data_IF_609098928721
#
_entry.id   IF_609098928721
#
_cell.length_a   1.000
_cell.length_b   1.000
_cell.length_c   1.000
_cell.angle_alpha   90.00
_cell.angle_beta   90.00
_cell.angle_gamma   90.00
#
_symmetry.space_group_name_H-M   'P 1'
#
loop_
_entity.id
_entity.type
_entity.pdbx_description
1 polymer ?
#
# COMPACT_ATOMS: atom_id res chain seq x y z
N UNK A 1 7.65 11.54 -14.32
CA UNK A 1 8.88 11.85 -14.74
C UNK A 1 9.35 10.75 -16.18
N UNK A 2 9.19 9.72 -16.35
CA UNK A 2 9.41 9.11 -17.23
C UNK A 2 8.28 9.48 -18.60
N UNK A 3 7.50 9.93 -18.40
CA UNK A 3 6.31 10.26 -19.66
C UNK A 3 7.38 11.68 -20.26
N UNK A 4 7.89 12.68 -19.12
CA UNK A 4 8.12 14.13 -19.79
C UNK A 4 9.67 13.46 -20.15
N UNK A 5 10.20 12.75 -19.80
CA UNK A 5 11.78 12.40 -20.17
C UNK A 5 11.34 11.78 -21.62
N UNK A 6 10.66 10.58 -22.06
CA UNK A 6 10.38 10.12 -23.09
C UNK A 6 9.48 11.50 -24.50
N UNK A 7 9.06 12.34 -23.55
CA UNK A 7 8.30 13.75 -24.78
C UNK A 7 9.05 14.36 -25.26
N UNK A 8 10.55 14.73 -24.05
CA UNK A 8 11.28 15.32 -24.76
C UNK A 8 12.41 15.02 -25.48
N UNK A 9 12.61 13.47 -25.05
CA UNK A 9 13.15 13.09 -26.10
C UNK A 9 13.09 12.83 -27.87
N UNK A 10 11.96 12.46 -27.85
CA UNK A 10 10.83 12.65 -28.88
C UNK A 10 10.70 13.92 -29.75
N UNK A 11 10.61 15.22 -28.97
CA UNK A 11 10.84 16.27 -29.57
C UNK A 11 12.34 16.71 -30.22
N UNK A 12 12.93 16.36 -29.02
CA UNK A 12 14.17 16.91 -29.84
C UNK A 12 14.64 15.85 -31.15
N UNK A 13 14.32 15.05 -31.21
CA UNK A 13 14.37 14.31 -32.57
C UNK A 13 14.06 14.51 -33.93
N UNK A 14 12.46 15.20 -33.19
CA UNK A 14 11.52 15.81 -34.55
C UNK A 14 12.17 16.97 -34.96
N UNK A 15 12.73 17.79 -33.87
CA UNK A 15 13.39 18.97 -34.38
C UNK A 15 14.56 18.81 -34.96
N UNK A 16 15.29 17.61 -35.11
CA UNK A 16 16.66 17.08 -35.81
C UNK A 16 16.29 16.55 -37.19
N UNK A 17 14.52 16.69 -37.36
CA UNK A 17 14.68 16.30 -38.78
C UNK A 17 14.19 14.98 -38.87
N UNK A 18 13.97 13.79 -37.50
CA UNK A 18 13.26 12.43 -37.85
C UNK A 18 12.10 12.57 -38.40
N UNK A 19 11.44 11.57 -38.81
CA UNK A 19 10.01 11.42 -38.91
C UNK A 19 9.07 10.62 -38.26
N UNK A 20 8.28 11.76 -37.41
CA UNK A 20 7.17 11.29 -36.50
C UNK A 20 7.03 9.52 -36.54
N UNK A 21 7.11 8.84 -35.43
CA UNK A 21 6.74 7.43 -35.19
C UNK A 21 5.50 7.23 -35.67
N UNK A 22 4.73 6.17 -36.54
CA UNK A 22 4.20 5.95 -37.23
C UNK A 22 2.88 5.26 -36.18
N UNK A 23 3.19 4.83 -35.09
CA UNK A 23 2.08 4.53 -33.79
C UNK A 23 2.86 5.50 -32.64
N UNK A 24 1.67 5.60 -31.86
CA UNK A 24 1.91 6.40 -30.59
C UNK A 24 2.63 5.46 -29.69
N UNK A 25 3.60 5.88 -29.19
CA UNK A 25 4.33 5.33 -28.20
C UNK A 25 3.77 5.15 -26.75
N UNK A 26 3.31 3.93 -26.74
CA UNK A 26 2.30 3.65 -24.76
C UNK A 26 3.64 2.92 -24.36
N UNK A 27 3.59 4.51 -23.62
CA UNK A 27 4.55 3.97 -22.01
C UNK A 27 3.66 3.69 -21.30
N UNK A 28 3.57 2.49 -20.82
CA UNK A 28 3.59 1.67 -19.49
C UNK A 28 3.42 2.33 -18.30
N UNK A 29 2.25 2.41 -17.64
CA UNK A 29 2.32 3.04 -16.10
C UNK A 29 3.19 2.98 -15.31
N UNK A 30 4.26 3.15 -14.97
CA UNK A 30 5.28 3.05 -13.78
C UNK A 30 4.14 2.96 -12.72
N UNK A 31 3.68 1.79 -12.36
CA UNK A 31 2.57 1.74 -11.37
C UNK A 31 1.71 2.45 -10.63
N UNK A 32 0.48 1.86 -11.01
CA UNK A 32 -0.58 2.36 -9.70
C UNK A 32 -0.11 2.70 -8.46
N UNK A 33 0.57 4.28 -7.90
CA UNK A 33 0.67 4.58 -7.34
C UNK A 33 -1.00 4.49 -6.39
N UNK A 34 -1.34 3.85 -5.95
CA UNK A 34 -2.79 4.34 -4.88
C UNK A 34 -2.53 5.48 -4.57
N UNK A 35 -2.90 6.55 -4.98
CA UNK A 35 -3.17 7.80 -4.07
C UNK A 35 -3.91 7.09 -3.21
N UNK A 36 -4.26 7.38 -2.05
CA UNK A 36 -5.04 6.68 -1.06
C UNK A 36 -6.38 7.51 -1.59
N UNK A 37 -7.38 6.49 -2.12
CA UNK A 37 -8.74 7.34 -2.25
C UNK A 37 -9.19 7.41 -0.44
N UNK A 38 -8.57 6.70 0.29
CA UNK A 38 -8.97 7.58 1.94
C UNK A 38 -8.80 8.95 1.65
N UNK A 39 -8.24 10.28 0.76
CA UNK A 39 -8.47 11.46 0.80
C UNK A 39 -10.01 11.79 0.60
N UNK A 40 -10.75 10.78 -0.08
CA UNK A 40 -12.07 11.04 0.00
C UNK A 40 -13.16 11.09 0.93
N UNK A 41 -12.93 10.07 2.06
CA UNK A 41 -13.58 9.93 2.81
C UNK A 41 -12.62 10.54 4.23
N UNK A 42 -11.39 10.80 4.22
CA UNK A 42 -10.76 11.77 5.48
C UNK A 42 -10.97 13.46 5.48
N UNK A 43 -11.28 13.66 4.39
CA UNK A 43 -12.00 15.03 3.99
C UNK A 43 -13.19 15.38 5.04
N UNK A 44 -13.59 14.36 5.51
CA UNK A 44 -15.01 14.68 6.46
C UNK A 44 -14.58 14.14 7.76
N UNK A 45 -13.66 13.36 8.42
CA UNK A 45 -13.25 13.17 9.45
C UNK A 45 -11.73 13.02 9.73
N UNK A 46 -11.20 14.52 10.30
CA UNK A 46 -9.80 14.58 10.53
C UNK A 46 -9.42 13.75 11.28
N UNK A 47 -10.28 13.21 12.64
CA UNK A 47 -9.60 11.99 13.63
C UNK A 47 -9.12 10.99 12.55
N UNK A 48 -10.13 10.18 11.78
CA UNK A 48 -9.93 8.96 10.70
C UNK A 48 -8.92 9.15 10.25
N UNK A 49 -9.04 10.59 9.69
CA UNK A 49 -7.49 10.74 8.41
C UNK A 49 -5.94 10.78 9.15
N UNK A 50 -5.85 11.56 10.38
CA UNK A 50 -4.81 11.01 11.09
C UNK A 50 -5.21 9.75 11.74
N UNK A 51 -5.62 8.97 12.17
CA UNK A 51 -5.43 7.73 12.35
C UNK A 51 -4.97 6.40 10.95
N UNK A 52 -5.36 6.81 10.30
CA UNK A 52 -4.96 6.50 8.60
C UNK A 52 -3.93 6.31 8.24
N UNK A 53 -3.00 7.91 8.61
CA UNK A 53 -1.39 8.12 8.82
C UNK A 53 -0.92 7.65 9.13
N UNK A 54 -1.41 7.32 11.09
CA UNK A 54 -0.47 7.02 12.13
C UNK A 54 -0.31 5.11 11.70
N UNK A 55 -1.24 4.56 11.23
CA UNK A 55 -1.54 3.05 10.82
C UNK A 55 -0.54 2.96 9.79
N UNK A 56 -0.47 3.23 8.07
CA UNK A 56 0.41 3.60 7.42
C UNK A 56 1.84 3.81 7.83
N UNK A 57 1.96 5.14 8.76
CA UNK A 57 3.72 4.92 9.51
C UNK A 57 4.20 3.93 10.13
N UNK A 58 3.39 3.15 10.95
CA UNK A 58 3.43 2.82 11.94
C UNK A 58 2.92 0.99 12.09
N UNK A 59 2.57 0.62 10.60
CA UNK A 59 1.71 -0.81 10.64
C UNK A 59 2.76 -1.78 10.32
N UNK A 60 4.35 -1.44 10.78
CA UNK A 60 5.48 -2.32 10.44
C UNK A 60 5.71 -2.83 12.55
N UNK A 61 5.50 -2.23 13.21
CA UNK A 61 5.37 -1.73 14.51
C UNK A 61 4.31 -2.83 15.02
N UNK A 62 4.48 -3.46 16.15
CA UNK A 62 3.40 -4.33 16.92
C UNK A 62 2.34 -3.15 17.42
N UNK A 63 1.70 -2.05 16.84
CA UNK A 63 0.65 -1.70 17.11
C UNK A 63 -0.45 -2.17 17.17
N UNK A 64 -1.55 -1.49 18.28
CA UNK A 64 -2.71 -2.12 18.73
C UNK A 64 -4.12 -0.89 18.75
N UNK A 65 -4.98 -1.33 18.54
CA UNK A 65 -5.98 -0.18 18.55
C UNK A 65 -6.22 1.37 19.35
N UNK A 66 -5.51 0.47 20.41
CA UNK A 66 -5.22 1.32 22.05
C UNK A 66 -4.40 2.63 21.06
N UNK A 67 -3.16 2.44 20.54
CA UNK A 67 -2.12 2.82 20.12
C UNK A 67 -2.48 3.78 19.06
N UNK A 68 -2.80 3.85 18.57
CA UNK A 68 -3.86 4.42 17.53
C UNK A 68 -4.74 5.47 17.86
N UNK A 69 -5.60 4.96 18.78
CA UNK A 69 -6.26 5.89 19.89
C UNK A 69 -5.51 6.92 20.54
N UNK A 70 -4.65 6.36 21.02
CA UNK A 70 -3.60 7.60 22.04
C UNK A 70 -3.23 8.68 20.84
N UNK A 71 -2.60 8.20 19.78
CA UNK A 71 -2.05 9.02 18.73
C UNK A 71 -2.59 10.10 18.35
N UNK A 72 -4.20 9.47 18.12
CA UNK A 72 -5.06 10.64 17.61
C UNK A 72 -5.68 11.57 18.76
N UNK A 73 -5.41 11.22 20.14
CA UNK A 73 -5.75 11.78 21.62
C UNK A 73 -7.45 11.85 21.47
N UNK A 74 -8.04 10.27 21.09
CA UNK A 74 -9.28 10.13 21.96
C UNK A 74 -9.79 8.84 21.95
N UNK A 75 -10.60 8.37 22.59
CA UNK A 75 -11.18 7.40 23.52
C UNK A 75 -11.04 6.25 22.22
N UNK A 76 -10.70 5.04 22.81
CA UNK A 76 -11.18 3.71 21.65
C UNK A 76 -12.45 3.21 21.16
N UNK A 77 -13.46 3.69 22.14
CA UNK A 77 -14.76 3.49 21.61
C UNK A 77 -15.08 4.90 20.54
N UNK A 78 -14.52 5.73 20.88
CA UNK A 78 -14.95 6.91 19.75
C UNK A 78 -14.64 6.96 18.67
N UNK A 79 -13.20 6.45 18.16
CA UNK A 79 -12.21 5.99 17.06
C UNK A 79 -12.68 5.03 16.65
N UNK A 80 -13.17 3.66 16.98
CA UNK A 80 -13.78 2.93 16.92
C UNK A 80 -15.58 3.01 16.07
N UNK A 81 -16.29 3.75 16.56
CA UNK A 81 -17.21 4.13 16.31
C UNK A 81 -16.85 4.97 14.57
N UNK A 82 -15.89 5.91 15.05
CA UNK A 82 -15.78 7.32 13.67
C UNK A 82 -15.37 6.38 12.79
N UNK A 83 -14.08 5.56 12.89
CA UNK A 83 -13.71 4.58 11.98
C UNK A 83 -14.69 3.83 11.48
N UNK A 84 -15.47 2.92 11.90
CA UNK A 84 -16.33 2.14 11.16
C UNK A 84 -17.91 2.76 10.56
N UNK A 85 -17.65 4.18 10.37
CA UNK A 85 -18.48 5.02 9.79
C UNK A 85 -18.31 5.70 8.27
N UNK A 86 -16.40 5.95 8.52
CA UNK A 86 -16.15 6.19 7.43
C UNK A 86 -15.39 5.84 6.62
N UNK A 87 -14.90 4.17 6.99
CA UNK A 87 -13.92 3.56 5.95
C UNK A 87 -14.97 1.99 6.38
N UNK A 88 -15.58 1.72 6.89
CA UNK A 88 -16.65 0.56 6.30
C UNK A 88 -15.63 -0.45 7.44
N UNK A 89 -14.66 -0.39 7.79
CA UNK A 89 -13.82 -2.01 8.23
C UNK A 89 -13.60 -1.42 9.77
N UNK A 90 -12.98 -2.40 10.75
CA UNK A 90 -12.91 -1.99 11.90
C UNK A 90 -10.89 -1.80 11.74
N UNK A 91 -10.81 -0.63 12.74
CA UNK A 91 -9.48 -0.57 13.05
C UNK A 91 -8.17 -1.73 12.77
N UNK A 92 -8.94 -2.66 13.50
CA UNK A 92 -7.60 -3.81 13.41
C UNK A 92 -7.50 -4.11 11.95
N UNK A 93 -8.47 -4.75 10.87
CA UNK A 93 -8.83 -5.21 9.61
C UNK A 93 -8.11 -4.08 8.83
N UNK A 94 -8.03 -2.60 9.07
CA UNK A 94 -6.72 -1.69 8.04
C UNK A 94 -5.88 -1.85 8.75
N UNK A 95 -5.14 -1.64 10.35
CA UNK A 95 -3.88 -2.39 10.24
C UNK A 95 -3.31 -3.30 9.28
N UNK A 96 -4.48 -4.53 9.43
CA UNK A 96 -3.54 -5.89 8.79
C UNK A 96 -3.32 -5.62 7.37
N UNK A 97 -4.63 -4.78 6.48
CA UNK A 97 -4.45 -4.63 5.49
C UNK A 97 -3.16 -3.66 4.97
N UNK A 98 -2.98 -2.52 5.84
CA UNK A 98 -1.91 -2.20 5.72
C UNK A 98 -0.27 -3.19 5.95
N UNK A 99 -0.33 -3.71 6.57
CA UNK A 99 0.80 -4.90 7.01
C UNK A 99 0.54 -5.99 5.61
N UNK A 100 -0.43 -6.00 5.25
CA UNK A 100 -0.64 -6.97 3.85
C UNK A 100 0.03 -6.21 2.75
N UNK A 101 0.05 -5.25 2.64
CA UNK A 101 0.25 -4.59 1.19
C UNK A 101 1.91 -4.56 1.70
N UNK A 102 2.33 -3.86 2.59
CA UNK A 102 3.78 -3.66 2.89
C UNK A 102 4.33 -5.09 2.66
N UNK A 103 3.44 -6.53 2.80
CA UNK A 103 4.33 -7.43 2.71
C UNK A 103 4.80 -7.78 1.16
N UNK A 104 3.53 -7.35 0.85
CA UNK A 104 3.35 -7.77 -1.18
C UNK A 104 4.17 -7.37 -1.78
N UNK A 105 4.86 -6.12 -1.42
CA UNK A 105 5.51 -4.80 -1.80
C UNK A 105 6.94 -5.43 -1.40
N UNK A 106 7.28 -5.88 -0.32
CA UNK A 106 8.49 -6.18 0.02
C UNK A 106 8.66 -7.80 -0.77
N UNK A 107 7.74 -8.47 -0.96
CA UNK A 107 7.90 -10.31 -1.41
C UNK A 107 8.11 -9.89 -2.90
N UNK A 108 7.68 -8.50 -3.75
CA UNK A 108 8.42 -8.40 -5.33
C UNK A 108 9.51 -7.47 -5.16
N UNK A 109 9.68 -6.49 -4.54
CA UNK A 109 11.15 -5.95 -4.63
C UNK A 109 12.16 -6.71 -3.91
N UNK A 110 12.04 -7.94 -3.30
CA UNK A 110 13.19 -8.12 -2.40
C UNK A 110 13.20 -9.56 -2.65
N UNK A 111 14.34 -10.59 -2.78
CA UNK A 111 14.69 -11.81 -2.49
C UNK A 111 14.49 -12.54 -1.30
N UNK A 112 14.19 -11.51 -0.05
CA UNK A 112 13.94 -11.48 1.36
C UNK A 112 13.30 -13.09 1.49
N UNK A 113 13.57 -13.72 2.79
CA UNK A 113 12.85 -15.24 3.59
C UNK A 113 11.42 -14.64 3.78
N UNK A 114 10.37 -15.17 3.50
CA UNK A 114 8.97 -14.72 3.80
C UNK A 114 9.21 -14.72 5.53
N UNK A 115 9.60 -15.50 6.62
CA UNK A 115 9.86 -14.94 7.96
C UNK A 115 10.46 -13.57 8.10
N UNK A 116 11.74 -13.08 6.77
CA UNK A 116 11.75 -11.63 7.62
C UNK A 116 10.82 -11.06 6.77
N UNK A 117 10.18 -11.03 5.47
CA UNK A 117 8.94 -10.33 5.07
C UNK A 117 7.74 -10.27 5.83
N UNK A 118 7.21 -11.40 6.86
CA UNK A 118 6.28 -11.17 8.16
C UNK A 118 6.84 -10.14 9.15
N UNK A 119 8.13 -10.80 9.72
CA UNK A 119 8.58 -9.69 10.46
C UNK A 119 8.62 -8.16 10.42
N UNK A 120 9.01 -7.90 9.31
CA UNK A 120 9.33 -6.18 9.14
C UNK A 120 8.16 -6.05 8.58
N UNK A 121 7.22 -6.50 8.31
CA UNK A 121 5.95 -5.86 7.74
C UNK A 121 5.11 -5.80 9.16
N UNK A 122 5.21 -6.11 10.33
CA UNK A 122 4.54 -5.81 11.52
C UNK A 122 3.82 -6.98 12.10
N UNK A 123 3.98 -8.60 11.62
CA UNK A 123 3.05 -9.85 11.82
C UNK A 123 3.92 -10.16 13.23
N UNK A 124 2.94 -11.00 14.02
CA UNK A 124 3.26 -11.58 15.13
C UNK A 124 4.59 -12.35 14.86
N UNK A 125 4.12 -13.54 13.93
CA UNK A 125 5.20 -14.66 13.50
C UNK A 125 4.56 -14.74 11.97
N UNK A 126 5.46 -15.60 11.70
CA UNK A 126 5.30 -16.05 10.24
C UNK A 126 3.80 -17.24 9.98
N UNK A 127 3.57 -18.11 10.97
CA UNK A 127 2.37 -18.65 11.09
C UNK A 127 1.07 -17.79 10.81
N UNK A 128 0.85 -16.88 11.60
CA UNK A 128 0.19 -15.44 11.46
C UNK A 128 0.02 -15.13 10.36
N UNK A 129 0.47 -14.81 9.66
CA UNK A 129 1.21 -13.86 8.34
C UNK A 129 0.50 -14.97 7.41
N UNK A 130 0.86 -16.06 7.24
CA UNK A 130 0.99 -16.85 6.24
C UNK A 130 -0.54 -17.04 6.10
N UNK A 131 -1.32 -17.26 7.43
CA UNK A 131 -2.95 -17.92 7.64
C UNK A 131 -3.82 -16.71 6.90
N UNK A 132 -3.35 -15.14 7.74
CA UNK A 132 -4.07 -14.24 7.39
C UNK A 132 -3.50 -13.69 5.65
N UNK A 133 -2.75 -13.73 5.28
CA UNK A 133 -2.25 -13.84 3.97
C UNK A 133 -2.76 -14.67 2.92
N UNK A 134 -3.22 -16.22 2.80
CA UNK A 134 -4.49 -17.24 2.64
C UNK A 134 -5.50 -16.38 2.48
N UNK A 135 -6.10 -15.82 3.71
CA UNK A 135 -7.42 -16.05 4.01
C UNK A 135 -8.03 -14.66 3.12
N UNK A 136 -7.11 -13.68 2.65
CA UNK A 136 -7.26 -12.48 2.44
C UNK A 136 -7.02 -12.04 0.80
N UNK A 137 -5.99 -12.87 0.54
CA UNK A 137 -5.67 -13.22 -1.05
C UNK A 137 -5.80 -14.18 -1.87
N UNK A 138 -5.95 -15.05 -1.02
CA UNK A 138 -6.58 -16.63 -1.76
C UNK A 138 -5.40 -17.28 -2.37
N UNK A 139 -4.23 -17.21 -1.96
CA UNK A 139 -2.95 -17.64 -2.01
C UNK A 139 -2.12 -17.77 -1.33
N UNK A 140 -1.05 -18.73 -1.73
CA UNK A 140 0.02 -18.65 -0.46
C UNK A 140 1.14 -17.28 -0.49
N UNK A 141 1.70 -17.10 0.40
CA UNK A 141 2.78 -15.89 0.24
C UNK A 141 3.58 -16.57 -0.94
N UNK A 142 4.29 -17.72 -1.15
CA UNK A 142 5.05 -18.17 -1.98
C UNK A 142 4.68 -18.10 -3.63
N UNK A 143 3.33 -18.54 -3.61
CA UNK A 143 2.68 -18.66 -4.98
C UNK A 143 2.65 -17.05 -5.39
N UNK A 144 2.10 -16.15 -4.88
CA UNK A 144 2.01 -14.47 -4.98
C UNK A 144 3.27 -13.78 -5.68
N UNK A 145 4.99 -14.43 -5.10
CA UNK A 145 5.88 -14.18 -5.26
C UNK A 145 6.37 -14.55 -6.14
N UNK A 146 6.27 -15.38 -6.45
CA UNK A 146 6.75 -16.22 -7.64
C UNK A 146 5.66 -16.06 -9.28
N UNK A 147 4.82 -15.76 -8.85
CA UNK A 147 4.00 -15.17 -10.30
C UNK A 147 4.41 -13.87 -10.54
N UNK A 148 4.68 -12.66 -9.58
CA UNK A 148 5.06 -11.70 -9.65
C UNK A 148 6.51 -11.01 -9.77
N UNK A 149 7.54 -11.73 -9.74
CA UNK A 149 8.92 -11.95 -9.96
C UNK A 149 9.38 -12.34 -11.66
N UNK A 150 8.00 -13.11 -12.38
CA UNK A 150 8.58 -13.42 -13.45
C UNK A 150 8.42 -12.36 -14.21
#
# INVERSE_FOLDING_TARGET
>A
EQIGYRAAEMLDRLMNGEAPPASPELVAPLELIPRQSTDSFAATDHIVARALRFIAENCHHRIEVKHVAEAVATTRRTLERRFRLSVERSIAEEITRFRLERAKRRMVETDEPLKTVARDSGFLDSNHFYKTFVRVEGTTPTQYRDERQR
#
